data_IF_483380895052
#
_entry.id   IF_483380895052
#
_cell.length_a   1.000
_cell.length_b   1.000
_cell.length_c   1.000
_cell.angle_alpha   90.00
_cell.angle_beta   90.00
_cell.angle_gamma   90.00
#
_symmetry.space_group_name_H-M   'P 1'
#
loop_
_entity.id
_entity.type
_entity.pdbx_description
1 polymer ?
#
# COMPACT_ATOMS: atom_id res chain seq x y z
N UNK A 1 -48.27 -39.09 35.25
CA UNK A 1 -46.62 -38.32 34.73
C UNK A 1 -46.59 -37.75 32.98
N UNK A 2 -46.65 -36.45 33.27
CA UNK A 2 -46.67 -35.98 31.50
C UNK A 2 -45.49 -35.30 31.42
N UNK A 3 -44.47 -36.12 30.84
CA UNK A 3 -42.91 -35.04 30.79
C UNK A 3 -43.22 -34.47 28.82
N UNK A 4 -43.61 -32.71 29.77
CA UNK A 4 -42.89 -31.87 28.72
C UNK A 4 -41.89 -31.86 27.60
N UNK A 5 -41.73 -32.23 27.03
CA UNK A 5 -40.75 -32.16 25.89
C UNK A 5 -40.09 -30.30 25.68
N UNK A 6 -39.65 -29.96 25.70
CA UNK A 6 -39.06 -28.42 25.87
C UNK A 6 -38.51 -28.25 24.65
N UNK A 7 -38.77 -28.50 23.16
CA UNK A 7 -37.73 -28.44 21.89
C UNK A 7 -36.80 -27.14 22.41
N UNK A 8 -35.36 -27.39 22.86
CA UNK A 8 -34.89 -26.35 22.57
C UNK A 8 -34.28 -25.94 21.03
N UNK A 9 -34.82 -24.55 21.06
CA UNK A 9 -34.81 -23.83 19.39
C UNK A 9 -32.72 -23.38 19.39
N UNK A 10 -32.40 -24.35 18.77
CA UNK A 10 -31.00 -24.11 18.67
C UNK A 10 -30.73 -22.81 17.71
N UNK A 11 -30.26 -21.48 18.43
CA UNK A 11 -30.15 -20.42 17.64
C UNK A 11 -28.59 -20.62 17.43
N UNK A 12 -28.51 -20.45 15.95
CA UNK A 12 -27.52 -20.80 15.25
C UNK A 12 -26.39 -19.58 16.18
N UNK A 13 -25.41 -20.07 16.37
CA UNK A 13 -24.21 -18.91 16.87
C UNK A 13 -24.15 -17.91 16.13
N UNK A 14 -23.91 -16.33 16.58
CA UNK A 14 -23.92 -15.20 15.86
C UNK A 14 -22.56 -15.19 14.77
N UNK A 15 -22.54 -15.04 13.80
CA UNK A 15 -21.50 -14.73 12.94
C UNK A 15 -20.20 -14.16 13.39
N UNK A 16 -18.97 -15.04 13.27
CA UNK A 16 -17.86 -14.46 13.96
C UNK A 16 -17.10 -13.56 12.65
N UNK A 17 -16.66 -12.25 13.54
CA UNK A 17 -16.38 -11.15 13.15
C UNK A 17 -15.05 -11.61 12.32
N UNK A 18 -14.53 -12.20 12.24
CA UNK A 18 -13.53 -12.02 11.62
C UNK A 18 -14.04 -13.05 10.79
N UNK A 19 -14.04 -13.99 10.59
CA UNK A 19 -14.58 -14.96 9.38
C UNK A 19 -15.78 -13.87 8.01
N UNK A 20 -16.16 -13.39 8.52
CA UNK A 20 -17.04 -12.45 7.93
C UNK A 20 -15.77 -11.20 7.33
N UNK A 21 -14.66 -10.61 7.83
CA UNK A 21 -13.94 -9.92 7.36
C UNK A 21 -12.99 -10.52 6.13
N UNK A 22 -12.67 -11.96 7.17
CA UNK A 22 -11.86 -12.45 5.64
C UNK A 22 -12.73 -12.85 4.15
N UNK A 23 -13.80 -13.12 4.36
CA UNK A 23 -14.77 -13.43 3.24
C UNK A 23 -15.05 -12.06 2.26
N UNK A 24 -15.01 -10.81 3.03
CA UNK A 24 -15.07 -9.18 2.24
C UNK A 24 -13.74 -9.20 1.95
N UNK A 25 -12.55 -9.30 2.39
CA UNK A 25 -11.29 -9.29 2.06
C UNK A 25 -10.96 -10.02 0.75
N UNK A 26 -11.08 -11.36 1.01
CA UNK A 26 -11.38 -12.45 -0.41
C UNK A 26 -12.33 -11.80 -1.40
N UNK A 27 -13.37 -11.57 -1.29
CA UNK A 27 -14.44 -11.11 -2.53
C UNK A 27 -13.54 -9.78 -3.16
N UNK A 28 -13.18 -8.93 -2.37
CA UNK A 28 -12.12 -7.39 -2.81
C UNK A 28 -10.91 -8.01 -3.83
N UNK A 29 -10.09 -9.02 -3.05
CA UNK A 29 -9.01 -9.39 -3.80
C UNK A 29 -9.32 -10.48 -5.63
N UNK A 30 -10.27 -11.00 -5.50
CA UNK A 30 -10.76 -11.93 -6.34
C UNK A 30 -11.17 -10.86 -7.65
N UNK A 31 -12.38 -10.12 -7.13
CA UNK A 31 -12.94 -8.96 -8.42
C UNK A 31 -11.35 -8.06 -8.29
N UNK A 32 -10.76 -7.46 -7.76
CA UNK A 32 -9.46 -6.64 -8.42
C UNK A 32 -8.82 -7.78 -9.36
N UNK A 33 -8.42 -9.06 -9.29
CA UNK A 33 -7.74 -10.22 -10.05
C UNK A 33 -8.31 -10.05 -11.12
N UNK A 34 -9.82 -10.58 -11.26
CA UNK A 34 -10.51 -10.63 -11.81
C UNK A 34 -10.79 -9.58 -13.31
N UNK A 35 -10.16 -8.23 -12.97
CA UNK A 35 -10.19 -7.11 -13.57
C UNK A 35 -9.10 -6.76 -14.11
N UNK A 36 -8.02 -7.12 -13.38
CA UNK A 36 -6.37 -6.51 -13.47
C UNK A 36 -5.66 -7.99 -13.96
N UNK A 37 -6.33 -9.43 -14.51
CA UNK A 37 -4.97 -10.08 -15.02
C UNK A 37 -5.30 -10.57 -16.32
N UNK A 38 -4.13 -9.19 -16.36
CA UNK A 38 -3.50 -9.63 -18.20
C UNK A 38 -2.57 -9.52 -18.33
N UNK A 39 -1.66 -9.81 -19.36
CA UNK A 39 -0.17 -9.52 -19.14
C UNK A 39 0.42 -8.11 -19.14
N UNK A 40 -0.31 -7.61 -19.73
CA UNK A 40 0.05 -6.06 -19.43
C UNK A 40 -0.17 -5.43 -17.65
N UNK A 41 -1.23 -5.99 -17.50
CA UNK A 41 -1.53 -5.65 -16.06
C UNK A 41 -0.69 -6.30 -15.05
N UNK A 42 0.04 -7.36 -15.39
CA UNK A 42 1.62 -7.89 -14.45
C UNK A 42 2.57 -6.87 -14.27
N UNK A 43 2.64 -6.29 -15.92
CA UNK A 43 4.07 -5.35 -15.90
C UNK A 43 3.66 -3.85 -15.39
N UNK A 44 2.76 -3.60 -15.47
CA UNK A 44 1.85 -2.70 -14.91
C UNK A 44 1.58 -2.58 -13.36
N UNK A 45 1.39 -3.64 -12.68
CA UNK A 45 1.42 -4.16 -11.10
C UNK A 45 3.15 -3.86 -10.66
N UNK A 46 3.94 -3.95 -11.82
CA UNK A 46 5.33 -4.75 -11.11
C UNK A 46 5.75 -2.87 -11.15
N UNK A 47 5.38 -2.18 -12.00
CA UNK A 47 5.80 -1.22 -12.10
C UNK A 47 5.47 0.04 -10.96
N UNK A 48 4.32 0.05 -10.80
CA UNK A 48 3.60 0.76 -10.09
C UNK A 48 4.34 0.25 -8.49
N UNK A 49 4.28 -0.89 -7.77
CA UNK A 49 4.86 -2.12 -6.90
C UNK A 49 6.02 -0.79 -6.29
N UNK A 50 6.54 -1.18 -7.69
CA UNK A 50 8.01 -0.36 -7.70
C UNK A 50 8.46 1.15 -7.44
N UNK A 51 7.38 1.69 -7.79
CA UNK A 51 6.90 3.10 -7.44
C UNK A 51 6.86 3.16 -6.30
N UNK A 52 5.81 2.73 -5.65
CA UNK A 52 5.15 3.14 -4.61
C UNK A 52 5.82 2.69 -3.21
N UNK A 53 6.67 1.54 -3.47
CA UNK A 53 7.85 0.86 -2.88
C UNK A 53 9.23 1.97 -2.72
N UNK A 54 9.49 3.16 -3.68
CA UNK A 54 10.56 4.29 -3.63
C UNK A 54 10.53 5.09 -2.69
N UNK A 55 11.32 5.10 -1.87
CA UNK A 55 11.47 6.49 -0.85
C UNK A 55 13.31 6.52 -1.27
N UNK A 56 13.29 8.08 -0.42
CA UNK A 56 14.59 8.51 -0.57
C UNK A 56 15.37 8.17 0.67
N UNK A 57 16.23 7.78 0.42
CA UNK A 57 17.84 7.42 1.44
C UNK A 57 18.50 8.13 2.06
N UNK A 58 19.54 8.57 2.92
CA UNK A 58 20.34 9.76 3.59
C UNK A 58 21.85 9.39 3.20
N UNK A 59 21.71 8.04 2.37
CA UNK A 59 23.43 7.32 2.63
C UNK A 59 23.63 7.91 1.06
N UNK A 60 22.62 8.12 -0.40
CA UNK A 60 22.99 8.35 -1.83
C UNK A 60 22.73 9.42 -2.08
N UNK A 61 23.35 10.40 -3.25
CA UNK A 61 23.46 11.37 -3.73
C UNK A 61 21.87 11.60 -4.05
N UNK A 62 21.64 12.84 -3.72
CA UNK A 62 20.27 13.38 -4.03
C UNK A 62 20.33 13.31 -5.86
N UNK A 63 20.83 13.36 -6.47
CA UNK A 63 21.35 13.79 -7.99
C UNK A 63 20.92 12.25 -8.27
N UNK A 64 21.44 11.66 -7.41
CA UNK A 64 20.84 10.15 -8.22
C UNK A 64 19.60 9.71 -8.02
N UNK A 65 19.10 9.77 -6.29
CA UNK A 65 17.78 9.74 -6.34
C UNK A 65 16.75 10.10 -6.99
N UNK A 66 17.11 11.32 -7.19
CA UNK A 66 16.08 12.05 -8.57
C UNK A 66 16.08 11.60 -9.76
N UNK A 67 17.15 11.20 -10.23
CA UNK A 67 17.16 10.27 -11.64
C UNK A 67 16.60 9.02 -11.29
N UNK A 68 16.33 8.82 -10.17
CA UNK A 68 15.29 7.20 -10.16
C UNK A 68 14.10 7.64 -10.30
N UNK A 69 14.18 8.49 -9.58
CA UNK A 69 12.26 9.16 -9.19
C UNK A 69 11.77 9.14 -10.94
N UNK A 70 12.87 9.99 -11.37
CA UNK A 70 12.07 10.26 -13.03
C UNK A 70 11.85 9.25 -13.48
N UNK A 71 12.89 7.97 -13.89
CA UNK A 71 12.81 6.66 -14.35
C UNK A 71 11.42 5.97 -13.62
N UNK A 72 11.28 6.20 -12.54
CA UNK A 72 9.79 5.32 -12.26
C UNK A 72 9.07 6.44 -13.14
N UNK A 73 9.09 7.68 -13.27
CA UNK A 73 7.77 7.84 -13.65
C UNK A 73 7.90 8.01 -15.29
N UNK A 74 9.00 7.74 -16.02
CA UNK A 74 8.87 7.03 -17.54
C UNK A 74 8.59 6.02 -17.62
N UNK A 75 9.09 5.38 -16.49
CA UNK A 75 8.29 3.23 -16.64
C UNK A 75 7.20 3.36 -16.88
N UNK A 76 6.66 4.35 -15.69
CA UNK A 76 4.61 4.20 -14.97
C UNK A 76 4.26 4.63 -16.51
N UNK A 77 4.71 6.02 -17.05
CA UNK A 77 3.93 6.23 -18.82
C UNK A 77 4.11 5.35 -20.09
N UNK A 78 5.42 4.45 -19.45
CA UNK A 78 5.48 3.30 -20.85
C UNK A 78 4.46 2.10 -20.88
N UNK A 79 4.42 2.26 -19.24
CA UNK A 79 3.01 0.78 -19.17
C UNK A 79 1.40 1.73 -19.04
N UNK A 80 1.84 3.06 -19.83
CA UNK A 80 0.44 3.78 -19.58
C UNK A 80 -0.06 4.47 -18.50
N UNK A 81 0.47 4.60 -17.57
CA UNK A 81 -0.01 5.06 -16.29
C UNK A 81 0.20 6.59 -16.06
N UNK A 82 -0.60 7.06 -16.50
CA UNK A 82 -0.18 8.57 -16.51
C UNK A 82 -0.61 9.31 -15.05
N UNK A 83 0.55 9.85 -14.33
CA UNK A 83 0.51 10.18 -13.33
C UNK A 83 0.28 11.83 -13.22
N UNK A 84 -0.89 12.59 -12.71
CA UNK A 84 -1.15 14.11 -12.68
C UNK A 84 0.27 14.89 -12.15
N UNK A 85 1.04 15.97 -12.69
CA UNK A 85 2.09 16.12 -12.59
C UNK A 85 2.29 16.80 -10.71
N UNK A 86 1.17 17.08 -10.09
CA UNK A 86 0.79 17.72 -8.96
C UNK A 86 1.16 16.30 -8.23
N UNK A 87 0.47 15.16 -8.20
CA UNK A 87 0.84 14.15 -7.52
C UNK A 87 2.00 13.39 -7.50
N UNK A 88 2.29 13.61 -8.57
CA UNK A 88 4.29 13.40 -8.71
C UNK A 88 5.31 14.43 -8.10
N UNK A 89 4.83 15.85 -7.99
CA UNK A 89 5.37 16.66 -7.00
C UNK A 89 5.03 16.25 -5.56
N UNK A 90 4.02 16.75 -5.29
CA UNK A 90 3.57 15.79 -3.85
C UNK A 90 4.16 14.01 -3.49
N UNK A 91 4.00 13.42 -4.09
CA UNK A 91 5.20 12.42 -3.73
C UNK A 91 6.78 12.85 -3.65
N UNK A 92 7.33 13.59 -4.30
CA UNK A 92 8.54 13.71 -4.09
C UNK A 92 8.75 14.75 -2.87
N UNK A 93 7.75 15.41 -2.28
CA UNK A 93 8.10 16.60 -1.39
C UNK A 93 7.64 15.81 0.02
N UNK A 94 6.62 14.73 -0.40
CA UNK A 94 6.68 14.34 0.96
C UNK A 94 8.11 13.42 1.36
N UNK A 95 9.06 12.57 0.24
CA UNK A 95 10.35 12.03 0.90
C UNK A 95 10.96 12.98 1.21
N UNK A 96 11.05 14.42 0.53
CA UNK A 96 12.02 14.84 0.67
C UNK A 96 11.84 15.82 2.54
N UNK A 97 10.84 15.54 2.95
CA UNK A 97 10.10 15.55 4.46
C UNK A 97 10.68 15.20 4.99
N UNK A 98 10.83 13.50 5.36
CA UNK A 98 10.99 12.26 5.91
C UNK A 98 12.19 12.45 5.86
N UNK A 99 13.23 13.06 5.23
CA UNK A 99 14.73 13.20 4.57
C UNK A 99 15.04 14.03 6.45
N UNK A 100 14.25 15.61 5.52
CA UNK A 100 14.58 16.17 6.88
C UNK A 100 14.25 16.12 8.06
N UNK A 101 13.06 15.57 8.54
CA UNK A 101 13.14 15.09 10.05
C UNK A 101 13.66 14.40 10.67
N UNK A 102 14.31 13.40 9.62
CA UNK A 102 15.32 12.07 10.38
C UNK A 102 16.78 12.85 10.23
N UNK A 103 17.08 13.97 9.39
CA UNK A 103 18.20 14.57 9.62
C UNK A 103 18.10 15.80 10.59
N UNK A 104 16.82 15.74 11.37
CA UNK A 104 16.93 17.22 12.58
C UNK A 104 16.91 16.19 13.23
N UNK A 105 16.22 14.73 13.62
CA UNK A 105 16.35 14.38 14.90
C UNK A 105 17.90 13.45 14.82
N UNK A 106 18.39 13.11 13.94
CA UNK A 106 19.99 12.67 14.02
C UNK A 106 20.46 13.74 15.04
N UNK A 107 20.79 15.02 14.19
CA UNK A 107 21.19 16.60 15.21
C UNK A 107 20.97 16.56 16.10
N UNK A 108 19.86 16.23 16.44
CA UNK A 108 19.36 16.17 18.26
C UNK A 108 19.63 15.56 18.96
N UNK A 109 19.56 14.53 18.50
CA UNK A 109 20.31 13.10 19.48
C UNK A 109 21.76 13.11 20.24
N UNK A 110 22.30 13.82 19.02
CA UNK A 110 23.89 13.89 18.96
C UNK A 110 24.33 15.11 19.87
N UNK A 111 23.27 16.12 20.24
CA UNK A 111 23.57 17.23 21.36
C UNK A 111 23.29 16.74 23.06
N UNK A 112 23.54 15.56 23.42
CA UNK A 112 23.53 15.63 24.52
C UNK A 112 24.64 15.18 24.73
N UNK A 113 25.40 15.87 26.18
CA UNK A 113 27.04 15.40 26.98
C UNK A 113 26.99 13.98 27.30
#
# INVERSE_FOLDING_TARGET
MASGNTKQMHATPPPNPIKKFYKEAKAIWEALIIKFTTEDATKQKLVVGKFYQWQMIDEKEMKVQTNEYQKFLEDLKAEEILLPEKFAAGVLIENLLDMWNDYKTTLSTRKKP
#
